data_IF_854943393499
#
_entry.id   IF_854943393499
#
_cell.length_a   1.000
_cell.length_b   1.000
_cell.length_c   1.000
_cell.angle_alpha   90.00
_cell.angle_beta   90.00
_cell.angle_gamma   90.00
#
_symmetry.space_group_name_H-M   'P 1'
#
loop_
_entity.id
_entity.type
_entity.pdbx_description
1 polymer ?
#
# COMPACT_ATOMS: atom_id res chain seq x y z
N UNK A 1 19.09 25.92 23.81
CA UNK A 1 18.69 25.19 22.04
C UNK A 1 18.81 24.23 22.85
N UNK A 2 17.87 23.24 22.83
CA UNK A 2 17.70 21.83 23.22
C UNK A 2 17.26 21.09 22.08
N UNK A 3 17.94 20.19 21.77
CA UNK A 3 17.51 19.46 19.89
C UNK A 3 17.12 18.35 20.53
N UNK A 4 14.95 18.24 20.68
CA UNK A 4 14.34 17.44 21.28
C UNK A 4 13.91 16.96 19.53
N UNK A 5 15.08 16.59 18.58
CA UNK A 5 13.83 16.12 17.46
C UNK A 5 13.36 14.59 17.32
N UNK A 6 13.48 14.56 18.85
CA UNK A 6 12.37 13.14 18.97
C UNK A 6 11.78 13.58 20.53
N UNK A 7 10.51 14.10 20.18
CA UNK A 7 9.72 13.82 21.56
C UNK A 7 8.72 12.51 21.05
N UNK A 8 8.24 12.26 22.53
CA UNK A 8 7.33 10.83 22.65
C UNK A 8 6.35 11.02 21.55
N UNK A 9 5.77 12.60 20.85
CA UNK A 9 4.75 12.46 19.98
C UNK A 9 5.11 12.10 18.58
N UNK A 10 6.71 11.82 18.36
CA UNK A 10 7.34 11.97 17.01
C UNK A 10 7.19 10.05 17.03
N UNK A 11 7.67 10.09 18.09
CA UNK A 11 8.09 8.08 18.05
C UNK A 11 6.57 7.67 17.87
N UNK A 12 5.47 7.57 18.82
CA UNK A 12 4.18 7.12 18.67
C UNK A 12 3.43 7.52 17.67
N UNK A 13 3.66 8.70 16.88
CA UNK A 13 3.23 8.93 15.37
C UNK A 13 3.79 8.18 14.28
N UNK A 14 5.26 7.91 14.58
CA UNK A 14 6.07 7.03 13.70
C UNK A 14 5.57 5.33 13.34
N UNK A 15 5.50 5.21 14.57
CA UNK A 15 5.18 3.50 14.96
C UNK A 15 4.13 3.28 14.40
N UNK A 16 2.91 4.75 14.80
CA UNK A 16 1.82 4.43 14.03
C UNK A 16 1.59 4.30 12.66
N UNK A 17 2.22 5.38 11.64
CA UNK A 17 2.96 5.28 10.44
C UNK A 17 3.31 3.90 9.71
N UNK A 18 4.26 3.44 11.03
CA UNK A 18 4.94 1.96 10.28
C UNK A 18 3.54 1.00 10.59
N UNK A 19 2.88 0.84 11.50
CA UNK A 19 2.10 -0.43 11.86
C UNK A 19 0.74 -0.33 11.21
N UNK A 20 0.31 1.04 10.36
CA UNK A 20 -0.94 1.21 9.41
C UNK A 20 -0.25 0.31 8.19
N UNK A 21 0.83 1.15 7.79
CA UNK A 21 1.32 1.06 6.65
C UNK A 21 1.50 -0.56 6.25
N UNK A 22 1.81 -1.42 7.72
CA UNK A 22 2.16 -3.05 7.34
C UNK A 22 0.83 -3.48 7.72
N UNK A 23 -0.20 -2.86 8.24
CA UNK A 23 -1.56 -3.50 8.72
C UNK A 23 -2.48 -3.67 7.17
N UNK A 24 -2.10 -2.39 6.86
CA UNK A 24 -2.63 -1.96 5.04
C UNK A 24 -1.99 -2.42 4.19
N UNK A 25 -0.61 -2.89 4.05
CA UNK A 25 0.56 -3.49 3.23
C UNK A 25 -0.21 -4.61 3.13
N UNK A 26 -0.63 -5.37 4.18
CA UNK A 26 -0.42 -7.19 4.23
C UNK A 26 -0.76 -7.82 2.73
N UNK A 27 -2.25 -7.30 2.76
CA UNK A 27 -2.90 -7.15 1.38
C UNK A 27 -2.51 -7.17 0.35
N UNK A 28 -1.85 -6.18 -0.12
CA UNK A 28 -1.07 -5.84 -1.21
C UNK A 28 0.41 -6.37 -1.40
N UNK A 29 0.94 -7.01 -0.22
CA UNK A 29 1.87 -7.89 -0.42
C UNK A 29 1.59 -9.09 -1.27
N UNK A 30 0.56 -9.52 -0.72
CA UNK A 30 -0.40 -10.76 -1.70
C UNK A 30 -0.79 -11.02 -3.29
N UNK A 31 -1.07 -9.37 -3.46
CA UNK A 31 -1.47 -8.93 -5.21
C UNK A 31 -0.33 -9.03 -5.10
N UNK A 32 0.98 -8.42 -5.20
CA UNK A 32 2.15 -7.76 -5.45
C UNK A 32 2.54 -9.68 -6.03
N UNK A 33 2.69 -10.31 -5.26
CA UNK A 33 2.79 -11.74 -5.02
C UNK A 33 2.35 -12.58 -6.30
N UNK A 34 1.37 -12.33 -6.72
CA UNK A 34 -0.07 -12.69 -7.55
C UNK A 34 0.62 -11.90 -8.88
N UNK A 35 0.47 -10.72 -8.70
CA UNK A 35 1.31 -10.09 -10.51
C UNK A 35 2.01 -10.63 -10.68
N UNK A 36 3.48 -10.72 -10.05
CA UNK A 36 4.39 -11.39 -10.49
C UNK A 36 4.79 -13.22 -10.45
N UNK A 37 3.74 -13.66 -10.12
CA UNK A 37 3.52 -14.95 -9.81
C UNK A 37 4.32 -15.75 -11.05
N UNK A 38 3.71 -15.66 -12.44
CA UNK A 38 3.95 -16.35 -13.20
C UNK A 38 5.24 -15.92 -14.28
N UNK A 39 6.15 -15.40 -13.87
CA UNK A 39 7.38 -14.51 -14.28
C UNK A 39 8.68 -15.71 -13.73
N UNK A 40 9.56 -16.18 -14.63
CA UNK A 40 10.67 -17.09 -14.01
C UNK A 40 10.98 -16.54 -12.78
N UNK A 41 11.52 -17.17 -11.79
CA UNK A 41 12.22 -16.25 -10.34
C UNK A 41 12.95 -15.23 -10.41
N UNK A 42 13.74 -15.23 -11.38
CA UNK A 42 15.07 -14.16 -11.89
C UNK A 42 14.09 -12.68 -12.35
N UNK A 43 13.26 -12.67 -12.85
CA UNK A 43 12.57 -11.94 -13.73
C UNK A 43 11.27 -11.06 -12.37
N UNK A 44 11.07 -12.23 -11.78
CA UNK A 44 10.00 -12.19 -10.58
C UNK A 44 10.84 -11.51 -9.31
N UNK A 45 11.84 -11.35 -9.22
CA UNK A 45 12.23 -10.13 -8.02
C UNK A 45 12.80 -9.20 -8.80
N UNK A 46 12.82 -8.74 -10.09
CA UNK A 46 13.01 -7.58 -10.80
C UNK A 46 11.69 -6.67 -11.20
N UNK A 47 10.42 -7.76 -11.11
CA UNK A 47 9.26 -7.07 -11.13
C UNK A 47 8.92 -6.78 -9.46
N UNK A 48 9.13 -7.43 -8.55
CA UNK A 48 8.60 -6.83 -7.83
C UNK A 48 9.51 -5.56 -6.89
N UNK A 49 10.71 -5.59 -7.16
CA UNK A 49 11.44 -4.77 -7.04
C UNK A 49 11.47 -3.13 -7.83
N UNK A 50 11.05 -3.35 -8.97
CA UNK A 50 11.49 -2.02 -9.86
C UNK A 50 9.42 -1.69 -9.65
N UNK A 51 8.49 -2.77 -9.32
CA UNK A 51 7.25 -1.98 -9.54
C UNK A 51 6.90 -1.69 -8.28
N UNK A 52 7.27 -2.07 -6.95
CA UNK A 52 6.93 -1.69 -5.95
C UNK A 52 7.69 -0.59 -5.51
N UNK A 53 8.78 -0.66 -6.07
CA UNK A 53 9.82 0.83 -5.95
C UNK A 53 9.11 2.03 -6.93
N UNK A 54 8.53 1.77 -8.14
CA UNK A 54 7.68 2.64 -8.59
C UNK A 54 6.09 3.34 -7.96
N UNK A 55 5.42 1.78 -7.75
CA UNK A 55 4.34 2.24 -6.86
C UNK A 55 4.14 3.20 -5.46
N UNK A 56 5.89 2.79 -4.94
CA UNK A 56 6.21 3.76 -3.43
C UNK A 56 5.78 4.99 -3.89
N UNK A 57 6.81 5.34 -5.17
CA UNK A 57 6.97 7.13 -5.44
C UNK A 57 5.82 7.45 -5.78
N UNK A 58 4.98 7.04 -6.50
CA UNK A 58 3.05 7.19 -6.50
C UNK A 58 2.55 7.50 -5.19
N UNK A 59 2.88 6.51 -4.85
CA UNK A 59 2.35 6.50 -2.96
C UNK A 59 3.01 7.62 -2.60
N UNK A 60 4.11 7.94 -1.98
CA UNK A 60 4.68 9.05 -1.41
C UNK A 60 4.04 10.25 -1.97
N UNK A 61 3.96 10.34 -3.08
CA UNK A 61 3.53 11.65 -4.21
C UNK A 61 1.89 11.89 -3.65
N UNK A 62 1.41 10.80 -3.40
CA UNK A 62 0.06 11.11 -3.09
C UNK A 62 -0.01 11.53 -1.92
N UNK A 63 0.79 10.70 -0.89
CA UNK A 63 0.92 11.43 0.52
C UNK A 63 1.06 12.59 0.55
N UNK A 64 1.75 12.88 -0.02
CA UNK A 64 2.48 14.30 0.24
C UNK A 64 1.18 15.20 -0.05
N UNK A 65 0.32 15.22 -1.03
CA UNK A 65 -0.32 15.73 -1.75
C UNK A 65 -1.63 16.02 -0.79
N UNK A 66 -1.69 14.60 -0.10
CA UNK A 66 -3.29 14.27 0.51
C UNK A 66 -2.88 15.03 2.28
N UNK A 67 -1.19 15.14 2.66
CA UNK A 67 -1.02 15.91 4.17
C UNK A 67 -1.34 17.44 3.38
N UNK A 68 -0.94 17.81 2.69
CA UNK A 68 -0.87 18.97 1.99
C UNK A 68 -2.66 19.28 2.14
N UNK A 69 -3.44 18.99 1.72
CA UNK A 69 -5.00 18.62 1.50
C UNK A 69 -5.32 19.21 2.91
N UNK A 70 -5.41 17.87 3.90
CA UNK A 70 -5.73 17.94 5.29
C UNK A 70 -5.20 19.25 6.26
N UNK A 71 -4.21 20.03 5.38
CA UNK A 71 -4.31 21.33 6.32
C UNK A 71 -5.60 22.26 6.23
N UNK A 72 -6.18 21.89 5.15
CA UNK A 72 -7.63 22.99 4.86
C UNK A 72 -8.72 22.34 5.43
N UNK A 73 -9.01 23.45 6.53
CA UNK A 73 -9.87 23.33 7.55
C UNK A 73 -11.17 23.16 7.04
N UNK A 74 -12.19 22.18 7.42
CA UNK A 74 -13.44 21.40 7.26
C UNK A 74 -13.13 20.21 5.89
N UNK A 75 -12.50 20.27 5.56
CA UNK A 75 -11.96 19.36 4.29
C UNK A 75 -12.36 17.99 5.07
N UNK A 76 -11.83 17.70 5.85
CA UNK A 76 -11.68 16.23 6.36
C UNK A 76 -13.07 15.63 6.96
N UNK A 77 -14.10 16.76 7.17
CA UNK A 77 -15.48 16.62 7.51
C UNK A 77 -16.02 16.43 6.15
N UNK A 78 -15.79 17.18 5.47
CA UNK A 78 -16.21 16.90 4.14
C UNK A 78 -16.01 15.24 3.55
N UNK A 79 -14.80 15.29 3.63
CA UNK A 79 -13.89 14.27 2.65
C UNK A 79 -14.57 12.62 3.47
N UNK A 80 -15.38 12.77 4.89
CA UNK A 80 -16.12 11.71 5.48
C UNK A 80 -17.43 11.66 5.17
N UNK A 81 -18.06 12.74 5.16
CA UNK A 81 -19.13 12.88 4.35
C UNK A 81 -19.35 11.93 3.22
N UNK A 82 -18.33 12.39 2.30
CA UNK A 82 -18.51 11.43 0.93
C UNK A 82 -18.16 10.40 1.03
N UNK A 83 -17.25 10.02 1.74
CA UNK A 83 -16.98 8.37 1.56
C UNK A 83 -18.08 7.48 2.75
N UNK A 84 -19.45 8.31 3.42
CA UNK A 84 -20.41 7.77 3.85
C UNK A 84 -21.04 6.90 2.50
N UNK A 85 -21.59 7.23 1.63
CA UNK A 85 -22.26 6.50 0.72
C UNK A 85 -21.80 5.20 -0.32
N UNK A 86 -20.33 5.66 -0.37
CA UNK A 86 -19.10 4.68 -0.74
C UNK A 86 -18.94 3.82 0.17
N UNK A 87 -19.04 3.88 1.43
CA UNK A 87 -18.79 2.99 2.48
C UNK A 87 -19.87 1.59 2.51
N UNK A 88 -21.62 2.68 2.32
CA UNK A 88 -22.85 1.31 2.16
C UNK A 88 -23.33 0.77 0.53
N UNK A 89 -22.64 1.94 0.03
CA UNK A 89 -22.01 1.04 -1.55
C UNK A 89 -21.29 -0.41 -1.30
N UNK A 90 -19.92 -0.07 -0.80
CA UNK A 90 -18.92 -1.19 -0.45
C UNK A 90 -19.61 -2.58 0.29
N UNK A 91 -20.63 -2.30 1.04
CA UNK A 91 -21.84 -3.34 1.64
C UNK A 91 -22.53 -4.11 1.21
N UNK A 92 -22.88 -3.27 0.08
CA UNK A 92 -23.53 -4.40 -1.61
C UNK A 92 -22.45 -5.59 -1.78
N UNK A 93 -23.24 -6.20 -2.22
CA UNK A 93 -22.26 -7.47 -2.92
C UNK A 93 -22.36 -7.03 -4.49
N UNK A 94 -21.00 -6.55 -4.84
CA UNK A 94 -20.59 -5.76 -5.69
C UNK A 94 -20.14 -7.00 -7.08
N UNK A 95 -20.65 -7.31 -8.15
CA UNK A 95 -20.50 -7.78 -8.99
C UNK A 95 -18.77 -6.95 -9.68
N UNK A 96 -17.94 -7.44 -9.28
CA UNK A 96 -16.27 -7.03 -9.73
C UNK A 96 -16.08 -7.77 -10.64
N UNK A 97 -15.99 -7.32 -11.69
CA UNK A 97 -15.05 -8.65 -12.95
C UNK A 97 -14.09 -7.63 -13.26
N UNK A 98 -13.12 -7.43 -12.11
CA UNK A 98 -11.69 -7.17 -12.07
C UNK A 98 -11.02 -8.41 -12.31
N UNK A 99 -10.61 -9.11 -13.42
CA UNK A 99 -9.37 -9.79 -13.64
C UNK A 99 -8.26 -9.28 -13.94
N UNK A 100 -7.14 -9.01 -12.82
CA UNK A 100 -6.22 -8.45 -12.61
C UNK A 100 -5.34 -9.72 -13.35
N UNK A 101 -5.17 -9.22 -14.35
CA UNK A 101 -4.43 -10.62 -15.73
C UNK A 101 -3.39 -10.33 -15.60
N UNK A 102 -2.88 -11.03 -14.49
CA UNK A 102 -0.97 -11.37 -13.99
C UNK A 102 -0.52 -11.72 -15.74
N UNK A 103 0.36 -10.68 -16.25
CA UNK A 103 0.99 -10.88 -17.61
C UNK A 103 2.20 -11.45 -17.55
N UNK A 104 2.69 -12.17 -18.25
CA UNK A 104 3.70 -12.91 -19.12
C UNK A 104 5.32 -12.29 -18.83
N UNK A 105 4.56 -10.79 -19.18
CA UNK A 105 5.80 -10.45 -19.58
C UNK A 105 6.07 -9.17 -18.45
N UNK A 106 7.60 -9.30 -17.93
CA UNK A 106 7.84 -8.19 -17.13
C UNK A 106 7.69 -6.96 -16.75
N UNK A 107 7.32 -6.28 -17.61
CA UNK A 107 6.57 -4.61 -17.65
C UNK A 107 4.96 -5.06 -17.95
N UNK A 108 4.42 -6.01 -18.14
CA UNK A 108 3.44 -6.11 -17.66
C UNK A 108 2.81 -6.20 -16.31
N UNK A 109 3.39 -7.19 -15.60
CA UNK A 109 4.00 -7.51 -14.13
C UNK A 109 4.00 -6.35 -13.33
N UNK A 110 4.94 -5.32 -13.94
CA UNK A 110 5.45 -3.73 -13.09
C UNK A 110 4.19 -2.82 -13.41
N UNK A 111 3.90 -2.76 -13.95
CA UNK A 111 2.34 -2.05 -14.48
C UNK A 111 1.27 -2.63 -13.48
N UNK A 112 1.01 -3.56 -13.39
CA UNK A 112 0.34 -4.21 -12.46
C UNK A 112 0.21 -4.14 -11.25
N UNK A 113 1.33 -4.16 -10.65
CA UNK A 113 1.43 -3.98 -9.11
C UNK A 113 1.58 -2.19 -8.96
N UNK A 114 1.75 -1.41 -10.08
CA UNK A 114 1.78 -0.20 -9.89
C UNK A 114 0.18 0.23 -10.02
N UNK A 115 -0.71 -0.23 -10.21
CA UNK A 115 -1.97 -0.09 -10.70
C UNK A 115 -2.61 -0.63 -9.43
N UNK A 116 -2.35 -1.71 -9.06
CA UNK A 116 -3.09 -2.38 -7.93
C UNK A 116 -2.66 -1.62 -6.53
N UNK A 117 -1.44 -1.25 -6.67
CA UNK A 117 -0.82 -0.50 -5.00
C UNK A 117 -1.56 0.97 -5.21
N UNK A 118 -1.84 1.55 -6.65
CA UNK A 118 -2.32 2.47 -6.65
C UNK A 118 -3.97 2.78 -5.77
N UNK A 119 -4.23 1.69 -6.90
CA UNK A 119 -5.64 1.73 -6.54
C UNK A 119 -6.02 0.77 -4.53
N UNK A 120 -5.60 0.52 -4.60
CA UNK A 120 -5.46 0.04 -3.06
C UNK A 120 -4.95 1.07 -1.47
N UNK A 121 -3.93 1.78 -2.49
CA UNK A 121 -2.85 2.47 -1.27
C UNK A 121 -4.47 3.90 -1.24
N UNK A 122 -4.90 4.04 -1.50
CA UNK A 122 -5.53 5.56 -2.17
C UNK A 122 -6.39 5.54 -0.68
N UNK A 123 -6.96 4.45 0.13
CA UNK A 123 -7.01 4.44 1.95
C UNK A 123 -6.09 4.68 2.45
N UNK A 124 -5.00 3.81 2.90
CA UNK A 124 -3.83 3.42 3.65
C UNK A 124 -3.28 5.25 2.97
N UNK A 125 -3.36 5.57 2.00
CA UNK A 125 -2.30 7.02 2.16
C UNK A 125 -3.45 8.26 3.30
N UNK A 126 -4.84 8.40 2.74
CA UNK A 126 -5.28 9.08 3.81
C UNK A 126 -5.39 8.56 5.51
N UNK A 127 -5.28 7.32 5.68
CA UNK A 127 -4.86 6.98 7.31
C UNK A 127 -3.58 7.35 7.50
N UNK A 128 -2.39 7.39 6.79
CA UNK A 128 -0.88 7.65 6.96
C UNK A 128 -0.94 9.27 7.09
N UNK A 129 -1.26 10.11 5.94
CA UNK A 129 -1.87 11.84 5.81
C UNK A 129 -2.26 11.86 7.07
N UNK A 130 -3.35 11.16 7.88
CA UNK A 130 -4.26 12.13 9.09
C UNK A 130 -3.36 11.24 10.12
N UNK A 131 -2.63 10.58 10.27
CA UNK A 131 -1.13 9.99 11.50
C UNK A 131 -0.14 10.82 11.36
N UNK A 132 0.08 11.24 10.30
CA UNK A 132 1.36 12.57 9.81
C UNK A 132 1.07 13.82 11.07
N UNK A 133 0.23 14.23 10.98
CA UNK A 133 -0.12 15.52 11.58
C UNK A 133 0.33 16.63 10.95
N UNK A 134 0.87 16.51 10.00
CA UNK A 134 1.23 17.45 9.17
C UNK A 134 2.77 17.00 8.35
N UNK A 135 2.98 16.16 9.32
CA UNK A 135 4.86 16.40 9.07
C UNK A 135 5.46 15.48 7.92
N UNK A 136 5.96 16.36 7.18
CA UNK A 136 6.37 15.21 5.81
C UNK A 136 7.68 14.20 6.28
N UNK A 137 8.45 14.57 6.98
CA UNK A 137 9.31 14.24 7.61
C UNK A 137 9.20 12.77 8.55
N UNK A 138 8.36 12.75 8.79
CA UNK A 138 7.11 11.92 9.59
C UNK A 138 6.81 10.59 8.35
N UNK A 139 6.19 11.13 7.42
CA UNK A 139 5.95 10.20 6.46
C UNK A 139 7.04 9.88 5.90
N UNK A 140 8.29 10.33 5.46
CA UNK A 140 9.03 10.05 4.99
C UNK A 140 10.35 8.61 5.22
N UNK A 141 10.26 8.81 6.93
CA UNK A 141 10.80 8.25 7.76
C UNK A 141 9.72 6.79 7.93
N UNK A 142 8.90 6.82 8.05
CA UNK A 142 7.80 5.89 8.11
C UNK A 142 8.05 5.17 6.80
N UNK A 143 8.02 4.96 5.52
CA UNK A 143 7.87 4.67 4.31
C UNK A 143 9.27 3.85 4.48
N UNK A 144 10.30 4.96 4.08
CA UNK A 144 11.91 4.71 4.50
C UNK A 144 11.93 3.19 5.24
N UNK A 145 11.02 3.14 6.75
CA UNK A 145 11.51 1.61 7.17
C UNK A 145 10.31 0.43 7.01
N UNK A 146 8.81 1.08 6.48
CA UNK A 146 7.78 -0.38 6.32
C UNK A 146 8.46 -0.65 5.06
N UNK A 147 8.81 0.16 3.83
CA UNK A 147 8.82 -0.54 2.18
C UNK A 147 9.82 -1.63 2.69
N UNK A 148 11.16 -1.63 2.77
CA UNK A 148 11.92 -2.97 2.82
C UNK A 148 11.66 -4.11 3.60
N UNK A 149 10.75 -3.82 4.49
CA UNK A 149 9.71 -4.69 5.41
C UNK A 149 8.68 -5.62 4.24
N UNK A 150 7.74 -4.50 3.32
CA UNK A 150 6.87 -5.01 2.43
C UNK A 150 7.26 -5.97 1.52
N UNK A 151 8.29 -5.17 1.25
CA UNK A 151 9.13 -6.29 0.09
C UNK A 151 9.54 -7.17 0.51
N UNK A 152 10.51 -7.30 1.47
CA UNK A 152 10.73 -8.91 2.44
C UNK A 152 9.75 -9.22 2.21
N UNK A 153 8.43 -9.36 2.93
CA UNK A 153 7.29 -9.91 2.65
C UNK A 153 6.45 -10.33 1.67
N UNK A 154 6.40 -9.83 0.81
CA UNK A 154 6.27 -10.15 -0.52
C UNK A 154 7.05 -11.37 -1.35
N UNK A 155 8.13 -10.83 -1.17
CA UNK A 155 9.20 -12.03 -1.49
C UNK A 155 9.17 -13.53 -0.85
N UNK A 156 8.49 -13.25 0.45
CA UNK A 156 8.66 -14.55 1.36
C UNK A 156 7.06 -15.00 1.18
N UNK A 157 5.94 -14.34 1.24
CA UNK A 157 4.53 -14.79 0.18
C UNK A 157 5.06 -15.19 -0.94
N UNK A 158 5.71 -14.91 -2.42
CA UNK A 158 5.92 -15.55 -3.03
C UNK A 158 6.75 -16.41 -3.39
N UNK A 159 7.62 -17.06 -2.44
CA UNK A 159 8.20 -18.62 -2.41
C UNK A 159 7.07 -19.30 -1.35
N UNK A 160 6.19 -18.78 -0.71
CA UNK A 160 5.19 -19.72 -0.23
C UNK A 160 4.10 -20.27 -0.79
N UNK A 161 3.80 -19.39 -1.79
CA UNK A 161 2.72 -19.48 -2.79
C UNK A 161 3.50 -20.18 -4.24
N UNK A 162 4.44 -20.35 -4.27
CA UNK A 162 5.22 -21.66 -5.16
C UNK A 162 5.60 -22.90 -4.46
N UNK A 163 5.61 -23.27 -3.28
CA UNK A 163 5.61 -24.47 -2.55
C UNK A 163 3.78 -24.76 -2.16
N UNK A 164 3.25 -23.57 -2.10
CA UNK A 164 1.78 -24.58 -2.17
C UNK A 164 1.74 -23.39 -2.79
N UNK A 165 0.33 -23.82 -3.90
CA UNK A 165 -0.44 -23.37 -5.20
C UNK A 165 -1.76 -23.18 -4.08
N UNK A 166 -2.17 -23.18 -2.97
CA UNK A 166 -3.20 -23.25 -2.42
C UNK A 166 -3.82 -22.20 -1.55
N UNK A 167 -2.26 -21.61 -1.21
CA UNK A 167 -2.66 -19.92 -1.21
C UNK A 167 -2.97 -18.66 -1.90
N UNK A 168 -2.44 -19.07 -3.67
CA UNK A 168 -3.27 -18.25 -4.18
C UNK A 168 -4.67 -18.17 -4.06
N UNK A 169 -5.74 -19.45 -3.62
CA UNK A 169 -6.66 -19.19 -3.58
C UNK A 169 -7.50 -18.52 -2.57
N UNK A 170 -6.53 -18.54 -1.48
CA UNK A 170 -6.62 -18.14 -0.04
C UNK A 170 -6.40 -16.45 -0.63
N UNK A 171 -5.45 -16.25 -0.98
CA UNK A 171 -5.19 -14.83 -1.33
C UNK A 171 -5.91 -14.18 -2.37
N UNK A 172 -6.85 -14.54 -3.73
CA UNK A 172 -7.92 -14.09 -4.31
C UNK A 172 -8.87 -13.86 -3.59
N UNK A 173 -9.38 -14.95 -2.26
CA UNK A 173 -10.72 -14.72 -1.55
C UNK A 173 -10.39 -13.73 -0.43
N UNK A 174 -9.45 -12.90 -0.60
CA UNK A 174 -8.82 -11.86 0.36
C UNK A 174 -9.19 -10.38 -0.30
N UNK A 175 -9.18 -10.75 -1.46
CA UNK A 175 -9.62 -9.54 -2.71
C UNK A 175 -11.23 -9.16 -3.08
N UNK A 176 -11.30 -10.35 -3.12
CA UNK A 176 -13.38 -10.30 -3.43
C UNK A 176 -14.23 -10.46 -2.05
#
# INVERSE_FOLDING_TARGET
MEWTFVSWDFVTALISIIMLDILLGGDNAVVIAMAANKLPAALRRKAILIGTGGAVVIRLVMTLIAVWLLTIPYLQVLGGLILLPIAVKLLLPAEHNEQINASDNLMGAIRTIIIADAAMGVDNVLAIAGASHGSFLLVACGFLISIPIIVCGSTVIGRVMDRFPVVLYGGAGLLG
#
